data_IF_334170819215
#
_entry.id   IF_334170819215
#
_cell.length_a   1.000
_cell.length_b   1.000
_cell.length_c   1.000
_cell.angle_alpha   90.00
_cell.angle_beta   90.00
_cell.angle_gamma   90.00
#
_symmetry.space_group_name_H-M   'P 1'
#
loop_
_entity.id
_entity.type
_entity.pdbx_description
1 polymer ?
#
# COMPACT_ATOMS: atom_id res chain seq x y z
N UNK A 1 -8.99 -50.96 25.92
CA UNK A 1 -9.25 -49.31 25.69
C UNK A 1 -8.54 -49.04 24.06
N UNK A 2 -9.97 -49.48 23.63
CA UNK A 2 -9.72 -48.38 21.98
C UNK A 2 -9.71 -46.67 22.29
N UNK A 3 -8.91 -46.26 22.14
CA UNK A 3 -9.05 -44.73 22.18
C UNK A 3 -9.27 -44.56 20.64
N UNK A 4 -10.29 -43.99 20.20
CA UNK A 4 -10.85 -43.46 19.40
C UNK A 4 -10.36 -42.69 18.09
N UNK A 5 -9.25 -42.96 17.45
CA UNK A 5 -8.31 -42.65 16.48
C UNK A 5 -8.69 -41.34 16.02
N UNK A 6 -10.29 -41.81 15.32
CA UNK A 6 -11.23 -40.84 14.32
C UNK A 6 -11.19 -39.41 15.17
N UNK A 7 -11.27 -39.60 16.55
CA UNK A 7 -11.71 -38.10 17.14
C UNK A 7 -10.52 -36.95 17.01
N UNK A 8 -9.73 -37.96 17.40
CA UNK A 8 -8.02 -37.13 16.98
C UNK A 8 -7.67 -36.60 15.90
N UNK A 9 -7.62 -37.19 14.58
CA UNK A 9 -7.99 -36.70 13.63
C UNK A 9 -8.96 -35.43 13.31
N UNK A 10 -9.97 -35.81 13.46
CA UNK A 10 -10.93 -33.97 12.77
C UNK A 10 -10.22 -33.33 13.91
N UNK A 11 -9.85 -33.30 15.41
CA UNK A 11 -9.70 -32.47 15.85
C UNK A 11 -8.10 -31.47 15.31
N UNK A 12 -7.61 -32.20 14.71
CA UNK A 12 -6.42 -32.25 14.17
C UNK A 12 -6.73 -31.28 12.69
N UNK A 13 -7.06 -31.44 12.31
CA UNK A 13 -7.77 -31.03 10.93
C UNK A 13 -8.10 -29.78 11.09
N UNK A 14 -9.36 -29.32 12.03
CA UNK A 14 -10.13 -27.97 12.61
C UNK A 14 -8.64 -26.75 13.17
N UNK A 15 -7.82 -27.08 13.69
CA UNK A 15 -7.02 -26.52 13.86
C UNK A 15 -6.37 -26.16 12.53
N UNK A 16 -6.04 -26.97 11.68
CA UNK A 16 -4.93 -26.71 10.78
C UNK A 16 -5.57 -25.94 9.83
N UNK A 17 -7.17 -25.49 10.33
CA UNK A 17 -7.74 -24.57 8.78
C UNK A 17 -7.78 -22.90 9.56
N UNK A 18 -7.71 -22.76 10.93
CA UNK A 18 -7.79 -21.71 11.65
C UNK A 18 -6.60 -20.70 11.39
N UNK A 19 -5.64 -20.84 10.69
CA UNK A 19 -4.38 -20.55 10.61
C UNK A 19 -3.89 -19.05 9.39
N UNK A 20 -4.85 -19.76 8.43
CA UNK A 20 -4.99 -18.57 7.00
C UNK A 20 -5.58 -17.04 7.16
N UNK A 21 -6.56 -16.77 8.09
CA UNK A 21 -7.19 -15.63 8.33
C UNK A 21 -6.60 -14.67 8.75
N UNK A 22 -5.22 -14.72 9.36
CA UNK A 22 -4.37 -13.60 10.05
C UNK A 22 -3.36 -12.99 8.91
N UNK A 23 -3.50 -13.38 7.64
CA UNK A 23 -2.24 -12.72 7.14
C UNK A 23 -2.98 -11.50 6.15
N UNK A 24 -4.05 -11.49 6.32
CA UNK A 24 -4.70 -10.39 5.07
C UNK A 24 -4.86 -8.95 5.93
N UNK A 25 -4.54 -9.00 7.34
CA UNK A 25 -4.81 -7.15 7.99
C UNK A 25 -3.53 -6.58 8.33
N UNK A 26 -2.60 -7.39 8.31
CA UNK A 26 -1.45 -6.89 8.38
C UNK A 26 -0.92 -5.63 8.16
N UNK A 27 -1.75 -4.61 7.18
CA UNK A 27 -1.14 -3.24 6.36
C UNK A 27 -1.46 -2.02 7.33
N UNK A 28 -3.35 -2.59 7.88
CA UNK A 28 -3.78 -1.72 8.46
C UNK A 28 -3.82 -1.69 9.88
N UNK A 29 -2.98 -2.73 10.62
CA UNK A 29 -2.40 -2.92 11.73
C UNK A 29 -1.53 -2.16 12.17
N UNK A 30 -0.47 -2.24 10.90
CA UNK A 30 0.60 -1.56 11.04
C UNK A 30 1.16 0.19 10.65
N UNK A 31 0.25 0.67 9.96
CA UNK A 31 -0.06 1.88 9.23
C UNK A 31 -1.18 2.86 9.38
N UNK A 32 -1.24 3.95 9.59
CA UNK A 32 -2.33 4.73 9.90
C UNK A 32 -2.67 5.07 8.30
N UNK A 33 -3.36 4.21 7.51
CA UNK A 33 -4.00 3.83 6.05
C UNK A 33 -5.08 5.67 5.71
N UNK A 34 -5.57 5.99 6.52
CA UNK A 34 -6.47 7.63 6.46
C UNK A 34 -4.98 8.57 6.38
N UNK A 35 -4.13 8.07 6.45
CA UNK A 35 -2.76 9.62 6.53
C UNK A 35 -1.94 9.59 5.23
N UNK A 36 -1.56 10.47 4.70
CA UNK A 36 -0.35 10.20 3.87
C UNK A 36 0.18 11.66 4.52
N UNK A 37 2.07 11.26 4.59
CA UNK A 37 3.16 12.12 4.36
C UNK A 37 3.59 12.15 3.46
N UNK A 38 4.62 13.33 2.83
CA UNK A 38 5.28 13.15 2.14
C UNK A 38 6.90 12.91 3.05
N UNK A 39 7.89 11.65 2.16
CA UNK A 39 8.89 12.00 2.78
C UNK A 39 10.19 11.71 1.48
N UNK A 40 11.35 13.07 1.61
CA UNK A 40 12.14 13.22 0.64
C UNK A 40 13.31 11.89 1.08
N UNK A 41 13.96 11.61 -0.04
CA UNK A 41 15.66 11.17 0.56
C UNK A 41 16.40 10.41 -0.73
N UNK A 42 17.44 9.97 -0.16
CA UNK A 42 18.69 9.67 -1.18
C UNK A 42 18.69 7.68 -0.84
N UNK A 43 18.14 7.17 -2.04
CA UNK A 43 18.25 5.25 -1.91
C UNK A 43 19.52 4.86 -1.08
N UNK A 44 19.06 4.15 -0.23
CA UNK A 44 20.65 3.10 0.31
C UNK A 44 20.34 1.75 -0.34
N UNK A 45 19.38 1.15 0.04
CA UNK A 45 18.74 -0.15 -0.70
C UNK A 45 17.63 -0.45 -1.29
N UNK A 46 17.53 -1.22 -2.07
CA UNK A 46 16.46 -1.56 -2.97
C UNK A 46 16.49 -3.22 -2.79
N UNK A 47 15.34 -3.47 -1.92
CA UNK A 47 14.92 -5.23 -1.61
C UNK A 47 13.58 -5.46 -2.76
N UNK A 48 13.91 -6.18 -3.57
CA UNK A 48 12.62 -6.47 -4.53
C UNK A 48 12.24 -7.76 -3.70
N UNK A 49 12.38 -8.53 -3.09
CA UNK A 49 11.92 -9.40 -2.61
C UNK A 49 10.68 -9.78 -2.42
N UNK A 50 10.23 -11.14 -1.52
CA UNK A 50 8.64 -11.38 -1.13
C UNK A 50 8.36 -11.33 0.21
N UNK A 51 7.47 -11.20 1.16
CA UNK A 51 5.89 -10.82 0.36
C UNK A 51 5.82 -9.09 -0.75
N UNK A 52 6.58 -8.51 0.05
CA UNK A 52 6.57 -7.01 -0.38
C UNK A 52 8.28 -6.61 -0.62
N UNK A 53 8.11 -5.99 -1.41
CA UNK A 53 9.48 -5.19 -1.98
C UNK A 53 10.01 -4.13 -0.48
N UNK A 54 10.72 -3.69 -0.50
CA UNK A 54 10.99 -2.98 0.50
C UNK A 54 12.05 -1.56 0.20
N UNK A 55 12.60 -0.15 0.34
CA UNK A 55 13.02 0.64 -0.30
C UNK A 55 13.53 1.11 1.20
N UNK A 56 15.05 1.35 1.44
CA UNK A 56 15.41 2.38 2.49
C UNK A 56 16.25 3.40 1.80
N UNK A 57 16.01 4.46 2.10
CA UNK A 57 16.65 5.83 1.73
C UNK A 57 16.90 5.95 3.28
N UNK A 58 18.07 7.31 2.77
CA UNK A 58 18.42 8.11 3.69
C UNK A 58 17.54 9.80 4.35
N UNK A 59 17.06 10.50 4.97
CA UNK A 59 16.62 11.48 5.16
C UNK A 59 17.49 12.36 6.09
N UNK A 60 17.77 13.25 5.40
CA UNK A 60 18.23 14.40 6.27
C UNK A 60 17.37 15.64 6.85
N UNK A 61 17.25 15.43 8.23
CA UNK A 61 16.17 16.37 9.35
C UNK A 61 16.34 17.81 9.04
N UNK A 62 15.90 18.52 9.41
CA UNK A 62 15.96 20.30 10.02
C UNK A 62 17.36 20.34 10.40
N UNK A 63 17.55 19.85 11.27
CA UNK A 63 18.88 19.90 11.84
C UNK A 63 20.23 19.18 11.28
N UNK A 64 19.92 19.15 9.94
CA UNK A 64 21.58 18.24 9.05
C UNK A 64 21.60 16.82 9.89
N UNK A 65 20.90 15.80 10.66
CA UNK A 65 20.90 14.66 10.92
C UNK A 65 20.02 13.36 10.32
N UNK A 66 20.84 12.72 9.47
CA UNK A 66 20.46 11.61 9.03
C UNK A 66 19.40 10.69 9.72
N UNK A 67 18.70 9.96 9.06
CA UNK A 67 17.65 9.75 9.97
C UNK A 67 17.66 8.26 8.37
N UNK A 68 17.44 7.33 8.71
CA UNK A 68 17.20 5.96 7.92
C UNK A 68 15.63 5.62 8.14
N UNK A 69 15.34 5.88 6.98
CA UNK A 69 13.88 5.03 6.30
C UNK A 69 13.33 3.97 5.61
N UNK A 70 12.73 3.37 6.10
CA UNK A 70 12.52 2.13 5.18
C UNK A 70 10.56 2.37 4.28
N UNK A 71 10.18 2.19 3.52
CA UNK A 71 9.14 2.09 2.46
C UNK A 71 8.74 0.70 2.38
N UNK A 72 7.72 0.16 2.72
CA UNK A 72 7.02 -1.12 2.06
C UNK A 72 5.99 -0.84 0.85
N UNK A 73 6.98 -1.37 0.06
CA UNK A 73 5.70 -1.84 -0.66
C UNK A 73 4.20 -2.32 -0.93
N UNK A 74 3.07 -2.10 -1.33
CA UNK A 74 1.98 -2.80 -1.36
C UNK A 74 1.84 -3.98 -2.00
N UNK A 75 1.99 -3.85 -3.34
CA UNK A 75 1.89 -4.65 -4.25
C UNK A 75 3.00 -5.80 -4.30
N UNK A 76 2.53 -6.53 -4.26
CA UNK A 76 3.98 -8.18 -5.11
C UNK A 76 4.93 -8.00 -5.88
N UNK A 77 6.27 -8.58 -5.85
CA UNK A 77 6.89 -8.81 -6.54
C UNK A 77 6.11 -8.64 -8.08
N UNK A 78 5.71 -9.93 -8.09
CA UNK A 78 5.05 -10.27 -9.18
C UNK A 78 4.46 -9.30 -9.84
N UNK A 79 3.06 -8.44 -8.93
CA UNK A 79 2.37 -7.57 -9.78
C UNK A 79 3.17 -6.48 -9.98
N UNK A 80 4.35 -6.13 -9.69
CA UNK A 80 5.15 -4.97 -9.91
C UNK A 80 5.87 -5.47 -11.40
N UNK A 81 6.25 -6.32 -11.47
CA UNK A 81 6.98 -6.95 -13.06
C UNK A 81 6.15 -6.76 -13.65
N UNK A 82 4.34 -7.05 -13.58
CA UNK A 82 3.55 -6.90 -14.53
C UNK A 82 3.57 -4.67 -14.75
N UNK A 83 4.00 -4.36 -14.40
CA UNK A 83 4.31 -3.22 -14.81
C UNK A 83 5.31 -2.45 -15.29
N UNK A 84 6.24 -3.43 -15.73
CA UNK A 84 7.96 -3.17 -15.47
C UNK A 84 8.89 -3.13 -14.73
N UNK A 85 8.55 -3.15 -13.29
CA UNK A 85 9.80 -3.10 -12.63
C UNK A 85 10.82 -4.60 -12.89
N UNK A 86 11.74 -4.07 -12.01
CA UNK A 86 13.09 -5.06 -12.42
C UNK A 86 13.76 -4.70 -10.52
N UNK A 87 14.82 -5.36 -10.08
CA UNK A 87 15.67 -4.82 -9.05
C UNK A 87 16.26 -3.59 -9.15
N UNK A 88 16.29 -3.47 -10.48
CA UNK A 88 17.46 -2.59 -11.49
C UNK A 88 16.54 -1.05 -11.29
N UNK A 89 14.91 -1.10 -11.32
CA UNK A 89 14.10 0.18 -11.25
C UNK A 89 14.79 1.29 -10.24
N UNK A 90 15.01 0.76 -9.53
CA UNK A 90 15.43 1.51 -8.19
C UNK A 90 16.89 1.79 -7.90
N UNK A 91 17.71 2.57 -8.16
CA UNK A 91 19.38 2.67 -7.57
C UNK A 91 19.62 2.97 -6.64
N UNK A 92 20.47 2.48 -6.11
CA UNK A 92 21.86 3.27 -5.06
C UNK A 92 21.88 4.67 -5.43
N UNK A 93 21.76 5.63 -4.60
CA UNK A 93 21.99 7.09 -4.67
C UNK A 93 20.90 7.64 -5.53
N UNK A 94 19.54 7.28 -5.73
CA UNK A 94 18.39 8.12 -6.63
C UNK A 94 17.71 9.01 -5.24
N UNK A 95 17.64 9.86 -6.16
CA UNK A 95 16.64 10.57 -4.75
C UNK A 95 15.41 10.20 -4.86
N UNK A 96 14.74 10.17 -4.04
CA UNK A 96 12.91 9.50 -4.14
C UNK A 96 12.14 10.81 -2.91
N UNK A 97 11.24 10.87 -3.88
CA UNK A 97 10.46 11.75 -3.22
C UNK A 97 9.21 10.90 -2.73
N UNK A 98 8.35 10.41 -2.02
CA UNK A 98 7.44 9.23 -1.23
C UNK A 98 6.22 9.85 -0.64
N UNK A 99 5.26 9.54 -1.47
CA UNK A 99 3.83 9.47 -0.60
C UNK A 99 3.80 8.42 0.46
N UNK A 100 3.28 8.45 1.39
CA UNK A 100 3.36 7.56 2.13
C UNK A 100 2.58 7.16 3.38
N UNK A 101 2.03 6.26 4.00
CA UNK A 101 1.05 5.83 5.17
C UNK A 101 1.73 5.51 6.57
N UNK A 102 2.34 6.30 7.17
CA UNK A 102 3.32 6.41 8.24
C UNK A 102 3.07 5.01 9.34
N UNK A 103 3.81 4.56 9.94
CA UNK A 103 3.63 3.56 10.85
C UNK A 103 3.27 4.32 12.05
N UNK A 104 1.87 3.20 12.41
CA UNK A 104 1.25 3.85 14.00
C UNK A 104 2.52 3.98 14.97
N UNK A 105 3.44 3.59 15.06
CA UNK A 105 4.45 2.44 16.02
C UNK A 105 5.52 4.32 16.02
N UNK A 106 5.26 5.45 15.32
CA UNK A 106 6.14 6.37 15.00
C UNK A 106 7.59 6.03 14.66
N UNK A 107 7.80 5.09 13.75
CA UNK A 107 8.83 4.47 13.58
C UNK A 107 9.11 5.39 12.00
N UNK A 108 10.48 5.56 11.91
CA UNK A 108 10.85 5.55 10.69
C UNK A 108 10.38 4.72 9.45
N UNK A 109 9.71 4.43 9.17
CA UNK A 109 9.00 3.81 8.22
C UNK A 109 8.01 4.00 7.60
N UNK A 110 7.36 3.25 6.68
CA UNK A 110 5.72 3.49 5.73
C UNK A 110 5.73 2.64 5.16
N UNK A 111 4.34 2.45 4.16
CA UNK A 111 3.48 1.14 3.51
C UNK A 111 3.55 3.03 2.25
N UNK A 112 4.43 2.03 1.04
CA UNK A 112 3.89 3.26 -0.29
C UNK A 112 2.86 3.80 -0.65
N UNK A 113 2.59 5.16 -0.52
CA UNK A 113 1.07 5.05 -1.47
C UNK A 113 1.74 5.62 -3.20
N UNK A 114 2.96 6.40 -3.12
CA UNK A 114 3.41 7.60 -4.41
C UNK A 114 4.70 7.41 -4.57
N UNK A 115 5.11 7.44 -5.72
CA UNK A 115 6.87 7.26 -5.92
C UNK A 115 7.29 8.54 -6.58
N UNK A 116 8.35 9.28 -7.12
CA UNK A 116 9.31 9.84 -7.73
C UNK A 116 10.83 9.23 -8.08
N UNK A 117 11.19 9.30 -8.86
CA UNK A 117 12.59 8.64 -8.70
C UNK A 117 13.27 10.10 -9.42
N UNK A 118 14.03 10.50 -8.87
CA UNK A 118 14.89 11.19 -10.05
C UNK A 118 14.02 12.27 -10.65
N UNK A 119 12.76 13.00 -10.06
CA UNK A 119 11.96 13.75 -10.05
C UNK A 119 10.76 13.29 -11.29
N UNK A 120 10.76 12.29 -11.38
CA UNK A 120 10.13 11.56 -12.36
C UNK A 120 8.64 10.82 -11.61
N UNK A 121 7.63 11.16 -11.67
CA UNK A 121 6.80 9.87 -11.30
C UNK A 121 6.68 8.45 -11.68
N UNK A 122 6.78 7.73 -10.91
CA UNK A 122 6.55 5.98 -11.17
C UNK A 122 5.45 5.28 -10.91
N UNK A 123 4.92 4.93 -11.65
CA UNK A 123 3.91 4.08 -11.11
C UNK A 123 4.49 2.43 -10.21
N UNK A 124 3.34 2.42 -8.82
CA UNK A 124 3.81 1.72 -7.82
C UNK A 124 2.42 0.61 -7.82
N UNK A 125 1.54 0.94 -8.36
CA UNK A 125 0.56 -0.05 -8.47
C UNK A 125 -0.47 0.36 -7.15
N UNK A 126 -1.13 1.22 -7.49
CA UNK A 126 -1.95 1.31 -6.04
C UNK A 126 -3.58 0.89 -6.45
N UNK A 127 -4.16 0.45 -5.55
CA UNK A 127 -5.71 0.41 -5.58
C UNK A 127 -6.50 1.66 -5.89
N UNK A 128 -7.48 1.74 -5.93
CA UNK A 128 -8.13 3.20 -5.85
C UNK A 128 -8.05 3.80 -4.60
N UNK A 129 -7.46 5.18 -5.02
CA UNK A 129 -7.09 6.22 -3.73
C UNK A 129 -6.26 6.28 -3.35
N UNK A 130 -5.09 6.06 -4.62
CA UNK A 130 -3.42 6.25 -4.04
C UNK A 130 -3.30 7.62 -5.21
N UNK A 131 -3.29 8.87 -4.35
CA UNK A 131 -2.99 10.31 -4.95
C UNK A 131 -1.85 10.20 -5.89
N UNK A 132 -1.62 10.49 -7.09
CA UNK A 132 -0.50 10.71 -7.53
C UNK A 132 0.76 11.46 -7.21
N UNK A 133 1.96 11.18 -7.18
CA UNK A 133 3.00 11.92 -6.62
C UNK A 133 3.05 13.26 -6.43
N UNK A 134 3.75 14.33 -5.61
CA UNK A 134 3.26 15.52 -6.00
C UNK A 134 4.10 16.29 -7.31
N UNK A 135 3.60 16.48 -8.13
CA UNK A 135 4.28 16.86 -9.52
C UNK A 135 3.79 16.09 -10.68
N UNK A 136 3.29 15.20 -10.21
CA UNK A 136 2.21 14.53 -11.84
C UNK A 136 1.41 15.76 -12.08
N UNK A 137 1.27 15.60 -13.11
CA UNK A 137 0.14 16.44 -13.61
C UNK A 137 -0.81 15.31 -14.15
N UNK A 138 -2.49 15.75 -13.83
CA UNK A 138 -3.00 15.02 -14.31
C UNK A 138 -3.35 14.51 -15.24
N UNK A 139 -3.63 13.14 -15.76
CA UNK A 139 -3.37 12.06 -16.66
C UNK A 139 -4.78 12.19 -17.13
N UNK A 140 -5.26 13.42 -18.10
CA UNK A 140 -6.27 13.29 -18.88
C UNK A 140 -6.98 11.44 -19.54
N UNK A 141 -7.85 10.98 -18.62
CA UNK A 141 -8.80 9.87 -19.34
C UNK A 141 -8.76 8.73 -18.20
N UNK A 142 -10.17 9.33 -17.40
CA UNK A 142 -11.41 8.30 -17.28
C UNK A 142 -12.64 9.18 -16.92
N UNK A 143 -13.72 8.78 -18.20
CA UNK A 143 -14.99 9.24 -17.60
C UNK A 143 -15.47 9.22 -16.20
N UNK A 144 -15.59 10.62 -15.65
CA UNK A 144 -16.40 10.51 -14.43
C UNK A 144 -17.62 9.84 -14.16
N UNK A 145 -17.94 8.67 -13.87
CA UNK A 145 -19.17 8.40 -13.72
C UNK A 145 -19.91 9.28 -12.89
N UNK A 146 -20.96 10.14 -13.53
CA UNK A 146 -21.98 11.01 -13.09
C UNK A 146 -22.74 10.23 -11.78
N UNK A 147 -23.05 10.69 -10.49
CA UNK A 147 -23.58 9.87 -9.38
C UNK A 147 -25.24 10.43 -10.14
N UNK A 148 -25.78 8.80 -10.14
CA UNK A 148 -27.15 8.87 -10.79
C UNK A 148 -27.88 9.07 -9.08
N UNK A 149 -28.99 10.37 -9.50
CA UNK A 149 -29.63 10.83 -8.69
C UNK A 149 -30.90 10.57 -8.59
N UNK A 150 -31.61 9.92 -7.67
CA UNK A 150 -32.97 9.01 -7.60
C UNK A 150 -33.71 10.11 -8.20
N UNK A 151 -34.66 9.55 -8.73
CA UNK A 151 -36.01 10.55 -9.48
C UNK A 151 -37.19 10.68 -8.20
N UNK A 152 -37.02 11.98 -7.69
CA UNK A 152 -37.56 12.38 -6.77
C UNK A 152 -39.63 11.67 -7.14
N UNK A 153 -40.16 10.77 -6.22
CA UNK A 153 -41.28 10.37 -6.52
C UNK A 153 -42.26 12.07 -6.43
N UNK A 154 -42.95 12.05 -7.55
CA UNK A 154 -44.01 13.16 -7.45
C UNK A 154 -45.25 13.05 -6.68
N UNK A 155 -46.00 14.17 -5.99
CA UNK A 155 -47.18 13.83 -4.74
C UNK A 155 -48.33 13.24 -5.68
N UNK A 156 -49.09 12.58 -5.41
CA UNK A 156 -50.14 12.18 -6.23
C UNK A 156 -51.33 13.65 -5.16
N UNK A 157 -52.11 13.89 -6.03
CA UNK A 157 -52.90 14.90 -5.48
C UNK A 157 -54.05 14.16 -5.26
N UNK A 158 -54.70 14.79 -4.22
CA UNK A 158 -55.77 14.07 -3.51
C UNK A 158 -57.37 15.15 -4.41
N UNK A 159 -58.07 14.01 -4.93
CA UNK A 159 -59.28 15.11 -5.39
C UNK A 159 -60.40 14.68 -4.57
N UNK A 160 -61.33 15.42 -4.28
CA UNK A 160 -62.12 15.40 -3.56
C UNK A 160 -63.96 14.37 -4.42
#
# INVERSE_FOLDING_TARGET
>A
MRRNLSSILGVVAIVSFAGSAVAHHGTSITYEMDKTITVSGTVTEFDFGYPHPSLFFDVTDEKGQVVKWGAEFLPTPAALKNLGWTKETIKFNDKVVLGCHPSKSGKPVCALASLSINGKPISVGGGPGVAPAPGAAPQRGAPATEPTTPAGGAPRGQRQ
#
